data_IF_847365567305
#
_entry.id   IF_847365567305
#
_cell.length_a   1.000
_cell.length_b   1.000
_cell.length_c   1.000
_cell.angle_alpha   90.00
_cell.angle_beta   90.00
_cell.angle_gamma   90.00
#
_symmetry.space_group_name_H-M   'P 1'
#
loop_
_entity.id
_entity.type
_entity.pdbx_description
1 polymer ?
#
# COMPACT_ATOMS: atom_id res chain seq x y z
N UNK A 1 -34.90 -7.89 -16.11
CA UNK A 1 -33.69 -7.27 -15.37
C UNK A 1 -32.74 -6.73 -16.56
N UNK A 2 -31.85 -5.66 -16.42
CA UNK A 2 -30.84 -5.27 -17.05
C UNK A 2 -29.77 -6.59 -17.64
N UNK A 3 -29.14 -6.54 -18.58
CA UNK A 3 -28.54 -7.55 -19.21
C UNK A 3 -27.20 -7.31 -18.31
N UNK A 4 -26.14 -8.61 -17.89
CA UNK A 4 -25.10 -8.96 -17.47
C UNK A 4 -24.59 -8.57 -18.21
N UNK A 5 -23.31 -7.47 -17.69
CA UNK A 5 -22.21 -7.04 -18.45
C UNK A 5 -21.40 -8.07 -17.51
N UNK A 6 -20.74 -8.93 -18.69
CA UNK A 6 -19.26 -10.14 -18.64
C UNK A 6 -17.92 -8.89 -18.75
N UNK A 7 -16.93 -8.98 -17.90
CA UNK A 7 -15.95 -8.22 -18.19
C UNK A 7 -14.47 -9.63 -18.37
N UNK A 8 -13.82 -9.26 -19.58
CA UNK A 8 -12.77 -10.33 -19.43
C UNK A 8 -11.31 -9.62 -19.20
N UNK A 9 -10.41 -10.43 -18.46
CA UNK A 9 -9.09 -9.71 -18.14
C UNK A 9 -8.46 -9.94 -19.45
N UNK A 10 -7.66 -8.63 -20.10
CA UNK A 10 -6.57 -8.24 -21.40
C UNK A 10 -5.61 -8.64 -20.67
N UNK A 11 -5.20 -8.50 -19.07
CA UNK A 11 -3.85 -9.22 -19.08
C UNK A 11 -3.34 -9.02 -17.55
N UNK A 12 -2.48 -9.58 -17.01
CA UNK A 12 -1.94 -9.63 -15.17
C UNK A 12 -0.90 -8.28 -15.01
N UNK A 13 -0.97 -8.07 -13.90
CA UNK A 13 -0.24 -6.93 -13.13
C UNK A 13 0.92 -8.16 -12.33
N UNK A 14 2.47 -8.20 -12.57
CA UNK A 14 3.34 -8.26 -12.33
C UNK A 14 3.74 -7.55 -11.30
N UNK A 15 4.11 -7.37 -10.17
CA UNK A 15 4.22 -6.58 -8.88
C UNK A 15 4.96 -7.10 -7.53
N UNK A 16 5.94 -6.75 -6.89
CA UNK A 16 6.74 -6.51 -5.64
C UNK A 16 5.98 -6.60 -4.86
N UNK A 17 4.44 -5.95 -4.87
CA UNK A 17 3.62 -5.98 -3.90
C UNK A 17 2.75 -7.36 -4.03
N UNK A 18 2.69 -7.77 -2.52
CA UNK A 18 2.38 -8.98 -2.45
C UNK A 18 1.24 -9.43 -1.80
N UNK A 19 0.21 -8.48 -0.94
CA UNK A 19 -0.16 -8.06 -0.18
C UNK A 19 -1.19 -6.86 -0.12
N UNK A 20 -2.57 -6.56 -0.22
CA UNK A 20 -3.29 -5.91 0.11
C UNK A 20 -2.40 -5.20 1.31
N UNK A 21 -1.74 -4.92 2.24
CA UNK A 21 -0.93 -4.66 3.52
C UNK A 21 0.13 -3.48 2.83
N UNK A 22 0.76 -4.38 1.54
CA UNK A 22 2.14 -3.38 0.85
C UNK A 22 1.85 -2.46 0.52
N UNK A 23 0.00 -2.62 -0.54
CA UNK A 23 -0.14 -1.68 -1.65
C UNK A 23 0.15 -0.51 -1.21
N UNK A 24 -0.14 0.74 -1.45
CA UNK A 24 -0.34 1.96 -1.22
C UNK A 24 -1.34 2.56 -1.77
N UNK A 25 -2.05 3.12 -1.42
CA UNK A 25 -3.36 3.25 -1.14
C UNK A 25 -3.63 4.31 -2.53
N UNK A 26 -2.47 4.73 -3.24
CA UNK A 26 -2.57 5.52 -4.71
C UNK A 26 -1.32 5.38 -5.05
N UNK A 27 -1.23 5.65 -6.24
CA UNK A 27 -0.39 5.44 -7.34
C UNK A 27 0.37 6.90 -7.08
N UNK A 28 0.03 7.92 -6.41
CA UNK A 28 1.45 8.99 -6.32
C UNK A 28 1.50 8.96 -4.68
N UNK A 29 1.49 7.89 -3.70
CA UNK A 29 2.14 7.62 -2.42
C UNK A 29 2.74 6.23 -2.69
N UNK A 30 3.02 5.65 -4.03
CA UNK A 30 3.84 4.62 -4.19
C UNK A 30 5.20 5.27 -5.33
N UNK A 31 5.89 6.25 -4.99
CA UNK A 31 7.13 6.81 -6.04
C UNK A 31 7.98 5.96 -6.25
N UNK A 32 8.25 5.36 -6.98
CA UNK A 32 9.40 4.60 -7.65
C UNK A 32 9.03 3.13 -7.42
N UNK A 33 7.99 2.67 -6.90
CA UNK A 33 7.33 0.97 -7.39
C UNK A 33 7.53 0.82 -8.74
N UNK A 34 8.07 0.04 -8.98
CA UNK A 34 7.84 -0.56 -10.55
C UNK A 34 7.02 -1.58 -10.43
N UNK A 35 6.82 -2.26 -11.70
CA UNK A 35 5.56 -3.12 -11.66
C UNK A 35 5.78 -3.47 -13.25
N UNK A 36 4.78 -4.51 -14.01
CA UNK A 36 4.50 -4.70 -15.30
C UNK A 36 3.17 -5.39 -15.42
N UNK A 37 2.79 -5.25 -16.48
CA UNK A 37 1.47 -5.63 -16.85
C UNK A 37 1.79 -6.35 -17.87
N UNK A 38 1.48 -7.47 -18.22
CA UNK A 38 1.76 -8.14 -19.50
C UNK A 38 0.37 -8.85 -19.94
N UNK A 39 0.40 -8.34 -21.25
CA UNK A 39 -1.15 -8.63 -21.90
C UNK A 39 -1.19 -10.34 -22.17
N UNK A 40 -2.11 -10.55 -22.47
CA UNK A 40 -2.63 -12.24 -23.11
C UNK A 40 -2.55 -12.21 -24.24
N UNK A 41 -1.73 -12.87 -24.90
CA UNK A 41 -1.55 -13.55 -26.43
C UNK A 41 -2.62 -13.98 -26.75
N UNK A 42 -2.69 -13.38 -28.33
CA UNK A 42 -3.98 -14.17 -29.35
C UNK A 42 -4.93 -13.66 -29.82
N UNK A 43 -4.73 -12.26 -29.27
CA UNK A 43 -5.76 -11.60 -28.95
C UNK A 43 -5.54 -9.84 -29.49
N UNK A 44 -4.86 -9.70 -30.39
CA UNK A 44 -4.17 -8.60 -31.13
C UNK A 44 -3.85 -7.48 -30.63
N UNK A 45 -3.54 -7.78 -29.55
CA UNK A 45 -3.72 -6.52 -28.41
C UNK A 45 -2.04 -5.57 -28.88
N UNK A 46 -1.11 -5.92 -29.54
CA UNK A 46 0.06 -5.85 -29.90
C UNK A 46 -0.81 -4.08 -31.18
N UNK A 47 -1.73 -4.89 -31.31
CA UNK A 47 -1.85 -3.43 -32.66
C UNK A 47 -2.68 -2.27 -32.05
N UNK A 48 -3.46 -2.85 -30.55
CA UNK A 48 -4.21 -1.80 -29.78
C UNK A 48 -3.12 -1.25 -28.76
N UNK A 49 -1.98 -1.31 -28.58
CA UNK A 49 -0.36 -0.64 -28.44
C UNK A 49 -0.28 0.06 -29.02
N UNK A 50 -0.10 0.41 -29.95
CA UNK A 50 0.47 1.30 -31.34
C UNK A 50 0.06 2.89 -30.38
N UNK A 51 0.83 3.51 -30.51
CA UNK A 51 1.07 5.13 -30.08
C UNK A 51 0.58 4.97 -29.09
N UNK A 52 0.51 4.13 -27.99
CA UNK A 52 1.03 3.98 -27.02
C UNK A 52 1.98 4.73 -26.13
N UNK A 53 3.35 4.26 -26.79
CA UNK A 53 4.46 4.73 -26.17
C UNK A 53 4.97 6.42 -25.59
N UNK A 54 4.05 7.09 -26.30
CA UNK A 54 3.93 8.75 -26.50
C UNK A 54 3.40 8.89 -25.03
N UNK A 55 2.72 8.26 -24.30
CA UNK A 55 2.19 9.07 -23.44
C UNK A 55 2.86 8.52 -22.32
N UNK A 56 2.98 9.32 -21.39
CA UNK A 56 3.73 9.43 -19.81
C UNK A 56 3.37 8.76 -18.90
N UNK A 57 1.56 8.98 -19.13
CA UNK A 57 0.62 8.14 -17.69
C UNK A 57 -0.36 7.47 -18.57
N UNK A 58 -0.83 6.36 -17.80
CA UNK A 58 -1.96 5.90 -18.66
C UNK A 58 -3.15 5.56 -17.25
N UNK A 59 -4.31 5.18 -17.57
CA UNK A 59 -4.45 4.68 -16.77
C UNK A 59 -5.11 3.20 -16.59
N UNK A 60 -5.05 2.97 -15.86
CA UNK A 60 -5.61 1.06 -15.77
C UNK A 60 -6.58 0.79 -15.26
N UNK A 61 -7.68 0.35 -15.57
CA UNK A 61 -9.08 -0.39 -15.05
C UNK A 61 -8.59 -1.67 -14.94
N UNK A 62 -8.82 -2.45 -13.47
CA UNK A 62 -8.33 -3.23 -13.07
C UNK A 62 -9.48 -3.85 -12.29
N UNK A 63 -9.61 -5.35 -12.16
CA UNK A 63 -10.51 -5.62 -10.72
C UNK A 63 -9.53 -5.96 -9.57
N UNK A 64 -10.26 -5.76 -8.43
CA UNK A 64 -10.02 -5.52 -7.00
C UNK A 64 -10.45 -7.42 -6.56
N UNK A 65 -9.82 -8.21 -7.68
CA UNK A 65 -9.59 -10.13 -7.22
C UNK A 65 -9.34 -10.33 -5.96
N UNK A 66 -8.99 -10.02 -4.85
CA UNK A 66 -8.75 -10.49 -3.76
C UNK A 66 -10.24 -9.89 -2.52
N UNK A 67 -11.13 -9.34 -2.85
CA UNK A 67 -12.22 -8.86 -2.65
C UNK A 67 -13.32 -9.10 -3.28
N UNK A 68 -14.48 -10.58 -2.09
CA UNK A 68 -15.55 -10.83 -2.62
C UNK A 68 -16.34 -10.66 -1.60
N UNK A 69 -16.42 -9.28 -1.24
CA UNK A 69 -17.56 -8.84 -0.60
C UNK A 69 -17.10 -7.18 -0.27
N UNK A 70 -19.19 -6.39 -0.37
CA UNK A 70 -19.08 -4.93 -0.04
C UNK A 70 -19.33 -5.10 0.95
N UNK A 71 -19.51 -3.33 0.91
CA UNK A 71 -19.62 -2.49 2.38
C UNK A 71 -20.55 -1.60 1.80
N UNK A 72 -21.98 -0.92 2.70
CA UNK A 72 -22.10 0.47 2.12
C UNK A 72 -21.77 1.18 2.83
N UNK A 73 -20.39 0.93 4.08
CA UNK A 73 -19.61 2.07 4.88
C UNK A 73 -18.11 1.54 5.05
N UNK A 74 -17.29 2.41 4.80
CA UNK A 74 -15.96 1.64 5.29
C UNK A 74 -15.61 3.00 6.17
N UNK A 75 -14.20 2.57 6.81
CA UNK A 75 -13.12 3.69 7.64
C UNK A 75 -12.28 3.87 6.58
N UNK A 76 -12.33 4.87 6.46
CA UNK A 76 -11.24 5.24 5.56
C UNK A 76 -9.95 5.70 6.19
N UNK A 77 -8.41 6.05 6.28
CA UNK A 77 -7.04 5.71 6.41
C UNK A 77 -7.28 7.63 7.39
N UNK A 78 -7.77 8.32 6.51
CA UNK A 78 -7.80 9.29 6.64
C UNK A 78 -8.97 9.85 7.60
N UNK A 79 -9.90 9.33 7.59
CA UNK A 79 -11.58 9.74 8.33
C UNK A 79 -10.83 10.35 9.90
N UNK A 80 -10.80 11.15 10.48
CA UNK A 80 -11.10 11.15 11.52
C UNK A 80 -13.01 11.14 12.21
N UNK A 81 -13.53 11.01 11.52
CA UNK A 81 -14.98 11.56 11.46
C UNK A 81 -15.34 10.24 11.63
N UNK A 82 -14.99 8.80 11.81
CA UNK A 82 -16.14 7.93 11.21
C UNK A 82 -15.94 7.36 10.15
N UNK A 83 -16.72 6.55 9.94
CA UNK A 83 -17.30 5.61 8.38
C UNK A 83 -17.58 6.65 7.65
N UNK A 84 -17.37 6.53 6.41
CA UNK A 84 -17.87 7.00 5.54
C UNK A 84 -18.77 6.20 4.18
N UNK A 85 -19.64 7.17 3.13
CA UNK A 85 -20.45 5.87 2.50
C UNK A 85 -19.04 5.40 1.66
N UNK A 86 -19.41 4.17 0.70
CA UNK A 86 -18.31 3.67 -0.16
C UNK A 86 -18.35 4.50 -1.12
N UNK A 87 -19.16 4.88 -1.80
CA UNK A 87 -19.24 5.75 -2.95
C UNK A 87 -18.26 7.02 -3.04
N UNK A 88 -18.30 7.55 -1.49
CA UNK A 88 -17.16 8.68 -1.50
C UNK A 88 -15.99 8.26 -1.32
N UNK A 89 -15.72 6.90 -1.31
CA UNK A 89 -14.38 6.48 -0.93
C UNK A 89 -13.58 5.97 -2.15
N UNK A 90 -12.49 5.76 -2.36
CA UNK A 90 -11.53 4.37 -3.23
C UNK A 90 -11.48 3.31 -2.93
N UNK A 91 -12.13 2.47 -1.49
CA UNK A 91 -12.10 1.30 -0.86
C UNK A 91 -12.52 0.58 -1.95
N UNK A 92 -11.77 -0.94 -2.13
CA UNK A 92 -12.29 -1.80 -3.06
C UNK A 92 -13.43 -2.67 -2.63
N UNK A 93 -13.98 -2.55 -1.40
CA UNK A 93 -14.94 -2.99 -1.26
C UNK A 93 -16.59 -2.51 -1.96
N UNK A 94 -16.44 -2.55 -3.25
CA UNK A 94 -17.55 -2.17 -3.94
C UNK A 94 -18.54 -3.54 -4.63
N UNK A 95 -19.70 -3.00 -4.76
CA UNK A 95 -20.62 -4.07 -5.04
C UNK A 95 -19.99 -4.48 -6.90
N UNK A 96 -19.50 -3.42 -7.52
CA UNK A 96 -18.86 -4.06 -8.68
C UNK A 96 -16.82 -3.77 -8.48
N UNK A 97 -16.35 -4.22 -8.00
CA UNK A 97 -14.78 -4.16 -7.14
C UNK A 97 -13.85 -3.97 -8.36
N UNK A 98 -14.14 -3.09 -9.32
CA UNK A 98 -13.37 -1.76 -10.22
C UNK A 98 -12.38 -1.22 -9.41
N UNK A 99 -11.48 -1.12 -9.70
CA UNK A 99 -10.05 -0.02 -9.26
C UNK A 99 -9.69 0.76 -10.74
N UNK A 100 -9.08 2.26 -10.76
CA UNK A 100 -8.94 3.08 -11.53
C UNK A 100 -7.23 3.37 -10.80
N UNK A 101 -6.37 3.37 -11.59
CA UNK A 101 -5.07 4.32 -11.24
C UNK A 101 -4.35 4.69 -12.84
N UNK A 102 -3.91 5.87 -12.19
CA UNK A 102 -3.29 7.00 -12.83
C UNK A 102 -1.45 6.32 -12.90
N UNK A 103 -1.03 5.28 -13.55
CA UNK A 103 0.16 4.98 -13.64
C UNK A 103 1.33 5.20 -14.30
N UNK A 104 2.57 6.23 -14.52
CA UNK A 104 3.38 6.11 -15.23
C UNK A 104 3.40 5.21 -16.08
N UNK A 105 3.77 5.03 -17.64
CA UNK A 105 4.65 4.32 -18.33
C UNK A 105 5.72 4.59 -18.68
N UNK A 106 6.94 3.47 -18.11
CA UNK A 106 7.92 3.82 -19.18
C UNK A 106 8.76 3.15 -20.29
N UNK A 107 8.17 1.98 -20.72
CA UNK A 107 8.48 1.63 -22.05
C UNK A 107 7.24 0.34 -22.30
N UNK A 108 7.31 -0.12 -23.51
CA UNK A 108 6.33 -1.08 -24.02
C UNK A 108 7.35 -2.27 -24.85
N UNK A 109 7.14 -3.23 -24.33
CA UNK A 109 8.24 -4.94 -24.81
C UNK A 109 7.10 -5.58 -25.58
N UNK A 110 6.79 -5.68 -26.90
CA UNK A 110 5.79 -6.49 -27.19
C UNK A 110 4.11 -6.84 -26.60
N UNK A 111 4.13 -7.38 -25.94
CA UNK A 111 2.83 -7.44 -24.81
C UNK A 111 2.78 -6.87 -23.33
N UNK A 112 4.36 -6.30 -22.80
CA UNK A 112 4.66 -6.16 -21.72
C UNK A 112 4.54 -4.50 -21.69
N UNK A 113 3.89 -4.03 -20.67
CA UNK A 113 4.28 -2.72 -20.04
C UNK A 113 4.78 -2.70 -18.63
N UNK A 114 5.88 -1.73 -18.66
CA UNK A 114 6.78 -1.42 -17.66
C UNK A 114 6.12 -0.27 -17.06
N UNK A 115 5.63 -0.27 -15.97
CA UNK A 115 5.09 1.03 -15.53
C UNK A 115 5.59 1.36 -13.56
N UNK A 116 5.91 2.43 -13.85
CA UNK A 116 5.71 2.99 -12.17
C UNK A 116 4.74 3.95 -11.83
N UNK A 117 5.08 3.88 -10.34
CA UNK A 117 4.14 4.63 -9.27
C UNK A 117 2.89 3.66 -9.28
N UNK A 118 3.15 2.90 -9.08
CA UNK A 118 2.20 1.78 -8.51
C UNK A 118 1.71 1.41 -7.35
N UNK A 119 0.22 0.85 -7.36
CA UNK A 119 -0.35 0.55 -5.86
C UNK A 119 -1.07 -0.66 -6.17
N UNK A 120 -0.68 -1.68 -7.13
CA UNK A 120 -1.51 -2.35 -7.85
C UNK A 120 -0.73 -4.23 -7.33
N UNK A 121 -1.20 -4.79 -6.86
CA UNK A 121 -1.04 -5.82 -6.12
C UNK A 121 -0.44 -7.04 -7.18
N UNK A 122 0.43 -7.98 -6.97
CA UNK A 122 0.77 -9.00 -7.95
C UNK A 122 -0.54 -9.71 -8.06
N UNK A 123 -0.87 -10.11 -9.50
CA UNK A 123 -1.58 -11.41 -10.07
C UNK A 123 -2.93 -10.67 -10.18
N UNK A 124 -2.74 -9.29 -10.22
CA UNK A 124 -4.24 -8.12 -9.95
C UNK A 124 -4.66 -8.32 -11.41
N UNK A 125 -5.86 -8.61 -12.11
CA UNK A 125 -6.29 -8.95 -13.13
C UNK A 125 -6.63 -7.19 -13.76
N UNK A 126 -6.23 -6.64 -15.23
CA UNK A 126 -6.62 -5.57 -15.69
C UNK A 126 -7.61 -5.89 -16.95
N UNK A 127 -8.75 -5.22 -17.14
CA UNK A 127 -9.94 -4.89 -17.72
C UNK A 127 -9.80 -4.36 -18.82
N UNK A 128 -9.03 -2.91 -18.79
CA UNK A 128 -9.24 -1.90 -19.99
C UNK A 128 -7.60 -1.09 -19.74
N UNK A 129 -6.54 -0.42 -20.39
CA UNK A 129 -5.88 0.67 -20.66
C UNK A 129 -6.49 1.47 -21.35
N UNK A 130 -6.09 2.65 -20.50
CA UNK A 130 -6.67 4.20 -21.48
C UNK A 130 -5.38 5.19 -21.14
N UNK A 131 -5.29 6.64 -22.54
CA UNK A 131 -3.87 7.07 -21.90
C UNK A 131 -4.70 7.99 -21.11
N UNK A 132 -4.03 8.91 -20.19
CA UNK A 132 -4.04 9.73 -19.07
C UNK A 132 -4.16 11.14 -19.86
N UNK A 133 -5.20 12.31 -20.09
CA UNK A 133 -5.15 13.52 -21.05
C UNK A 133 -5.16 14.67 -19.87
N UNK A 134 -4.10 15.04 -19.69
CA UNK A 134 -3.81 16.19 -18.00
C UNK A 134 -5.24 17.10 -17.93
N UNK A 135 -5.54 17.74 -19.50
CA UNK A 135 -6.11 18.85 -19.43
C UNK A 135 -7.66 18.29 -19.69
N UNK A 136 -8.33 17.13 -19.57
CA UNK A 136 -9.21 16.47 -19.37
C UNK A 136 -9.80 16.17 -18.43
N UNK A 137 -8.41 15.36 -17.68
CA UNK A 137 -8.89 14.18 -16.90
C UNK A 137 -8.10 14.89 -15.13
N UNK A 138 -7.83 16.12 -15.32
CA UNK A 138 -7.32 16.78 -14.08
C UNK A 138 -8.07 18.36 -14.26
N UNK A 139 -9.08 18.18 -12.56
CA UNK A 139 -9.34 19.01 -12.19
C UNK A 139 -8.85 19.73 -10.66
N UNK A 140 -7.49 20.57 -10.64
CA UNK A 140 -7.18 20.90 -9.44
C UNK A 140 -8.00 21.35 -8.60
N UNK A 141 -8.73 22.24 -8.59
CA UNK A 141 -9.88 22.68 -8.04
C UNK A 141 -10.92 22.66 -7.49
N UNK A 142 -11.22 21.63 -8.36
CA UNK A 142 -12.37 20.30 -7.21
C UNK A 142 -12.26 20.48 -5.70
N UNK A 143 -13.66 20.33 -5.34
CA UNK A 143 -13.70 20.35 -3.60
C UNK A 143 -13.58 19.03 -3.62
N UNK A 144 -12.64 18.59 -2.46
CA UNK A 144 -12.58 17.15 -2.00
C UNK A 144 -13.49 16.25 -1.21
N UNK A 145 -14.39 17.17 -0.72
CA UNK A 145 -15.72 16.82 -0.17
C UNK A 145 -14.79 16.44 1.23
N UNK A 146 -15.74 15.48 2.14
CA UNK A 146 -15.28 15.00 3.26
C UNK A 146 -13.58 15.01 3.42
N UNK A 147 -12.77 14.92 2.70
CA UNK A 147 -11.09 15.49 2.87
C UNK A 147 -11.14 16.54 2.90
N UNK A 148 -11.49 17.63 2.33
CA UNK A 148 -11.21 18.64 2.95
C UNK A 148 -12.26 19.20 4.09
N UNK A 149 -13.19 18.49 4.56
CA UNK A 149 -13.56 18.95 6.16
C UNK A 149 -13.29 18.19 7.11
N UNK A 150 -12.16 17.14 7.00
CA UNK A 150 -11.80 16.40 8.12
C UNK A 150 -10.08 17.35 7.95
N UNK A 151 -9.71 17.82 6.63
CA UNK A 151 -8.31 18.55 7.10
C UNK A 151 -8.72 20.01 8.12
N UNK A 152 -9.79 20.72 7.98
CA UNK A 152 -10.40 21.91 8.30
C UNK A 152 -11.07 20.91 9.84
N UNK A 153 -11.34 19.82 10.05
CA UNK A 153 -11.81 19.80 11.45
C UNK A 153 -10.66 19.26 12.32
N UNK A 154 -9.56 18.90 12.00
CA UNK A 154 -7.78 18.49 12.35
C UNK A 154 -7.25 19.89 13.00
N UNK A 155 -7.88 21.23 12.99
CA UNK A 155 -7.21 22.40 13.37
C UNK A 155 -5.95 22.85 12.72
N UNK A 156 -5.42 21.76 12.05
CA UNK A 156 -4.36 22.16 11.04
C UNK A 156 -4.29 22.68 10.33
N UNK A 157 -5.31 23.59 9.72
CA UNK A 157 -5.82 24.76 8.99
C UNK A 157 -5.49 26.04 9.85
N UNK A 158 -6.16 25.87 11.07
CA UNK A 158 -5.88 27.05 12.41
C UNK A 158 -4.37 26.57 12.26
N UNK A 159 -3.65 25.95 12.71
CA UNK A 159 -2.26 26.10 12.66
C UNK A 159 -1.25 25.98 11.52
N UNK A 160 -1.79 26.48 10.27
CA UNK A 160 -1.12 26.53 9.23
C UNK A 160 -0.56 25.38 8.59
N UNK A 161 -0.85 24.02 9.55
CA UNK A 161 -0.54 22.69 9.31
C UNK A 161 -1.25 22.03 8.00
N UNK A 162 -1.99 22.20 7.49
CA UNK A 162 -3.29 21.60 6.29
C UNK A 162 -2.14 20.64 5.77
N UNK A 163 -2.58 19.29 5.70
CA UNK A 163 -1.75 18.47 4.72
C UNK A 163 -2.37 18.77 3.00
N UNK A 164 -1.15 18.75 2.70
CA UNK A 164 -0.83 18.98 0.93
C UNK A 164 -2.00 17.80 0.34
N UNK A 165 -2.14 17.79 -0.79
CA UNK A 165 -3.22 16.81 -1.05
C UNK A 165 -2.07 16.66 -2.64
N UNK A 166 -1.59 16.05 -2.91
CA UNK A 166 -1.17 14.32 -2.13
C UNK A 166 -0.43 14.60 -0.29
N UNK A 167 -0.80 14.09 0.51
CA UNK A 167 -0.69 14.29 1.77
C UNK A 167 1.24 13.69 1.46
N UNK A 168 2.46 14.73 2.12
CA UNK A 168 3.67 14.74 2.09
C UNK A 168 4.16 13.57 2.79
N UNK A 169 4.38 12.62 2.79
CA UNK A 169 4.85 11.23 2.84
C UNK A 169 5.39 11.82 4.53
N UNK A 170 5.29 11.25 5.46
CA UNK A 170 5.65 11.51 6.91
C UNK A 170 7.32 10.83 6.78
N UNK A 171 8.33 11.63 7.39
CA UNK A 171 9.32 11.24 7.66
C UNK A 171 9.65 10.34 8.68
N UNK A 172 10.13 9.10 8.34
CA UNK A 172 10.61 8.01 9.38
C UNK A 172 11.92 7.67 9.77
N UNK A 173 12.31 7.91 10.60
CA UNK A 173 13.82 7.47 11.27
C UNK A 173 13.79 6.55 12.23
N UNK A 174 14.80 5.74 12.15
CA UNK A 174 15.05 4.70 13.40
C UNK A 174 15.84 5.18 14.20
N UNK A 175 15.43 4.99 15.16
CA UNK A 175 16.41 4.47 16.37
C UNK A 175 17.89 4.01 16.68
N UNK A 176 18.85 4.16 16.79
CA UNK A 176 19.38 3.34 17.08
C UNK A 176 19.64 1.47 16.97
N UNK A 177 18.76 1.51 18.07
CA UNK A 177 18.49 -0.03 18.46
C UNK A 177 17.42 -0.45 17.30
N UNK A 178 16.74 0.56 16.78
CA UNK A 178 15.97 -0.33 15.86
C UNK A 178 16.46 -0.48 14.63
N UNK A 179 17.24 0.53 13.99
CA UNK A 179 18.30 0.39 13.02
C UNK A 179 19.28 -0.99 12.89
N UNK A 180 19.69 -1.32 13.94
CA UNK A 180 21.08 -2.71 14.47
C UNK A 180 19.95 -3.68 14.40
N UNK A 181 18.37 -3.74 15.06
CA UNK A 181 18.02 -4.89 14.98
C UNK A 181 17.06 -5.23 13.82
N UNK A 182 16.81 -4.12 13.19
CA UNK A 182 16.14 -4.31 11.66
C UNK A 182 17.33 -4.92 10.50
N UNK A 183 18.67 -4.19 11.00
CA UNK A 183 20.08 -4.72 9.67
C UNK A 183 19.80 -6.20 10.25
N UNK A 184 19.82 -6.88 11.97
CA UNK A 184 20.36 -8.07 12.10
C UNK A 184 18.99 -8.85 11.88
N UNK A 185 17.85 -8.44 11.24
CA UNK A 185 16.89 -9.44 10.90
C UNK A 185 16.88 -9.56 9.28
N UNK A 186 17.49 -8.60 8.85
CA UNK A 186 17.63 -8.61 7.28
C UNK A 186 18.39 -9.42 6.90
N UNK A 187 19.74 -9.75 7.32
CA UNK A 187 20.91 -10.38 7.32
C UNK A 187 20.54 -12.04 7.47
N UNK A 188 19.49 -11.70 8.21
CA UNK A 188 19.44 -13.55 8.48
C UNK A 188 17.74 -14.15 8.20
N UNK A 189 17.00 -12.94 7.43
CA UNK A 189 15.89 -13.93 6.79
C UNK A 189 15.69 -12.94 5.58
N UNK A 190 16.50 -12.27 4.81
CA UNK A 190 16.52 -11.79 3.64
C UNK A 190 15.04 -11.03 3.49
N UNK A 191 14.63 -10.32 4.52
CA UNK A 191 13.31 -9.47 4.65
C UNK A 191 13.29 -8.24 4.59
N UNK A 192 13.27 -7.55 3.44
CA UNK A 192 13.86 -5.99 3.42
C UNK A 192 12.84 -5.33 5.05
N UNK A 193 12.91 -5.64 5.92
CA UNK A 193 12.55 -4.85 6.76
C UNK A 193 11.94 -3.30 7.08
N UNK A 194 13.38 -2.52 6.61
CA UNK A 194 13.70 -1.27 7.00
C UNK A 194 12.78 -0.67 5.92
N UNK A 195 12.71 -1.46 5.07
CA UNK A 195 11.95 -0.64 3.77
C UNK A 195 10.36 -1.05 3.96
N UNK A 196 10.13 -2.28 4.33
CA UNK A 196 8.58 -2.62 4.81
C UNK A 196 7.90 -1.67 5.68
N UNK A 197 8.85 -0.94 6.71
CA UNK A 197 8.37 -0.61 7.66
C UNK A 197 8.35 0.84 7.54
N UNK A 198 9.10 1.49 6.42
CA UNK A 198 9.23 3.08 6.03
C UNK A 198 8.22 3.04 4.96
N UNK A 199 7.87 2.50 4.19
CA UNK A 199 6.65 2.03 2.94
C UNK A 199 5.48 2.18 3.97
N UNK A 200 5.10 1.62 4.88
CA UNK A 200 4.31 1.27 5.94
C UNK A 200 3.63 2.72 6.27
N UNK A 201 4.48 3.49 6.88
CA UNK A 201 4.57 4.36 7.86
C UNK A 201 4.66 5.65 7.05
N UNK A 202 5.44 5.92 6.14
CA UNK A 202 5.51 7.49 5.25
C UNK A 202 3.86 7.37 4.97
N UNK A 203 2.97 6.75 4.62
CA UNK A 203 1.18 6.59 4.40
C UNK A 203 0.78 7.12 5.97
N UNK A 204 1.21 7.30 6.87
CA UNK A 204 0.74 7.81 8.47
C UNK A 204 0.53 7.04 9.64
N UNK A 205 0.60 7.10 10.68
CA UNK A 205 0.55 6.28 11.97
C UNK A 205 -0.68 5.87 12.56
N UNK A 206 -1.85 6.24 11.35
CA UNK A 206 -3.25 6.15 12.08
C UNK A 206 -3.31 4.51 12.44
N UNK A 207 -3.93 4.35 13.29
CA UNK A 207 -4.18 3.05 13.46
C UNK A 207 -5.25 2.22 12.45
N UNK A 208 -5.11 1.15 12.14
CA UNK A 208 -5.82 0.24 10.61
C UNK A 208 -5.79 -0.77 11.03
N UNK A 209 -7.00 -1.30 10.55
CA UNK A 209 -6.90 -3.09 10.49
C UNK A 209 -5.88 -3.62 9.59
N UNK A 210 -6.16 -2.68 8.14
CA UNK A 210 -4.98 -2.99 7.03
C UNK A 210 -3.29 -3.07 7.16
N UNK A 211 -3.25 -1.84 7.83
CA UNK A 211 -1.83 -1.52 8.54
C UNK A 211 -1.29 -2.03 9.29
N UNK A 212 -2.62 -3.00 9.90
CA UNK A 212 -2.03 -4.02 11.41
C UNK A 212 -0.78 -2.66 12.06
N UNK A 213 -1.54 -1.16 12.09
CA UNK A 213 -1.19 -0.38 13.39
C UNK A 213 -2.02 -0.49 14.58
N UNK A 214 -1.33 -0.02 16.44
CA UNK A 214 -2.65 -0.24 17.02
C UNK A 214 -1.83 1.05 17.64
N UNK A 215 -2.46 1.55 18.58
CA UNK A 215 -2.47 2.94 19.25
C UNK A 215 -1.88 1.63 21.08
N UNK A 216 -0.75 1.79 21.50
CA UNK A 216 -0.76 1.39 22.66
C UNK A 216 -0.21 2.47 23.70
N UNK A 217 -1.36 3.05 24.39
CA UNK A 217 -0.44 4.11 25.30
C UNK A 217 -0.27 5.05 24.69
N UNK A 218 0.90 5.83 25.21
CA UNK A 218 1.91 7.05 23.93
C UNK A 218 2.04 6.42 22.93
N UNK A 219 2.27 5.54 22.28
CA UNK A 219 3.00 5.03 21.19
C UNK A 219 2.22 3.98 20.47
N UNK A 220 2.80 3.44 19.70
CA UNK A 220 2.21 2.85 18.56
C UNK A 220 3.04 1.42 18.37
N UNK A 221 1.96 0.23 17.81
CA UNK A 221 3.33 -1.17 17.02
C UNK A 221 2.35 -1.23 15.95
N UNK A 222 3.00 -1.49 14.90
CA UNK A 222 2.76 -2.24 13.27
C UNK A 222 3.26 -3.25 13.74
N UNK A 223 2.42 -4.23 12.99
CA UNK A 223 2.59 -5.24 12.63
C UNK A 223 3.56 -6.05 11.23
N UNK A 224 4.60 -6.00 10.91
CA UNK A 224 5.40 -6.31 9.95
C UNK A 224 5.41 -7.98 9.90
N UNK A 225 4.93 -9.22 9.00
CA UNK A 225 5.22 -10.23 8.99
C UNK A 225 5.05 -10.84 10.83
N UNK A 226 6.26 -11.82 11.07
CA UNK A 226 6.19 -11.98 12.26
C UNK A 226 6.70 -11.14 13.20
N UNK A 227 7.12 -9.52 12.87
CA UNK A 227 7.96 -9.12 13.88
C UNK A 227 6.95 -8.15 14.34
N UNK A 228 7.16 -7.12 15.12
CA UNK A 228 6.54 -6.25 15.81
C UNK A 228 7.75 -4.77 15.92
N UNK A 229 6.77 -3.77 15.54
CA UNK A 229 7.67 -2.45 15.32
C UNK A 229 6.66 -1.31 16.56
N UNK A 230 7.57 -0.79 16.98
CA UNK A 230 7.35 -0.16 18.63
C UNK A 230 7.70 1.19 17.83
N UNK A 231 6.48 2.05 17.73
CA UNK A 231 7.34 3.69 17.21
C UNK A 231 6.14 4.19 17.99
N UNK A 232 7.09 6.11 18.09
CA UNK A 232 6.21 7.30 18.10
C UNK A 232 5.90 8.26 17.16
N UNK A 233 5.13 8.90 17.14
CA UNK A 233 5.05 10.17 16.19
C UNK A 233 5.59 11.76 16.96
N UNK A 234 5.80 12.58 16.66
CA UNK A 234 5.92 13.86 16.69
C UNK A 234 5.89 14.60 15.48
N UNK A 235 4.59 15.46 15.60
CA UNK A 235 4.07 15.99 14.23
C UNK A 235 3.86 15.62 13.14
N UNK A 236 5.18 15.38 12.05
CA UNK A 236 5.20 14.55 11.01
C UNK A 236 5.90 13.96 10.70
N UNK A 237 7.01 13.81 12.04
CA UNK A 237 7.91 12.76 11.87
C UNK A 237 7.46 11.74 12.86
N UNK A 238 7.82 10.40 12.64
CA UNK A 238 7.88 8.99 13.42
C UNK A 238 8.97 8.72 13.08
N UNK A 239 9.23 8.21 14.87
CA UNK A 239 10.46 7.70 15.67
C UNK A 239 10.40 6.05 15.51
N UNK A 240 10.47 4.95 14.83
CA UNK A 240 10.85 3.60 15.56
C UNK A 240 11.99 3.46 16.16
N UNK A 241 11.02 2.69 17.15
CA UNK A 241 12.49 2.83 18.63
C UNK A 241 12.55 1.66 19.23
N UNK A 242 12.02 0.22 18.57
CA UNK A 242 12.14 -0.72 18.30
C UNK A 242 11.75 -1.93 17.52
N UNK A 243 12.38 -3.05 17.48
CA UNK A 243 11.82 -4.67 17.04
C UNK A 243 11.47 -5.15 18.21
N UNK A 244 10.95 -6.51 17.90
CA UNK A 244 10.70 -7.74 18.50
C UNK A 244 10.06 -8.79 18.15
N UNK A 245 10.21 -9.44 18.58
CA UNK A 245 9.08 -11.32 17.92
C UNK A 245 7.64 -10.79 18.23
N UNK A 246 7.11 -11.12 17.67
CA UNK A 246 5.69 -11.14 17.48
C UNK A 246 5.09 -12.32 17.83
N UNK A 247 6.22 -13.87 18.59
CA UNK A 247 5.98 -14.76 19.36
C UNK A 247 6.34 -15.03 20.78
N UNK A 248 5.41 -15.63 21.48
CA UNK A 248 5.52 -15.23 23.01
C UNK A 248 6.29 -16.56 23.23
N UNK A 249 6.99 -15.67 24.44
CA UNK A 249 8.22 -16.82 24.84
C UNK A 249 7.93 -18.37 24.75
N UNK A 250 6.95 -19.04 25.34
CA UNK A 250 6.77 -20.00 25.14
C UNK A 250 6.71 -20.91 23.96
N UNK A 251 6.29 -20.60 23.11
CA UNK A 251 5.86 -20.64 21.54
C UNK A 251 7.36 -21.03 20.92
N UNK A 252 8.64 -19.41 21.06
CA UNK A 252 9.83 -19.97 20.67
C UNK A 252 10.44 -21.20 21.25
N UNK A 253 10.02 -21.57 22.40
CA UNK A 253 10.78 -22.71 23.12
C UNK A 253 10.41 -23.66 23.24
N UNK A 254 9.01 -24.10 22.42
CA UNK A 254 8.70 -25.42 22.12
C UNK A 254 9.19 -25.84 20.52
N UNK A 255 9.94 -25.22 19.65
CA UNK A 255 10.16 -25.18 18.32
C UNK A 255 11.24 -25.71 18.36
N UNK A 256 12.00 -26.23 19.27
CA UNK A 256 13.70 -26.19 19.62
C UNK A 256 14.02 -27.59 18.77
N UNK A 257 12.91 -28.95 18.53
CA UNK A 257 13.62 -30.27 18.53
C UNK A 257 13.37 -30.38 17.13
N UNK A 258 13.47 -29.77 16.01
CA UNK A 258 13.22 -30.08 14.69
C UNK A 258 14.62 -29.36 13.50
N UNK A 259 14.81 -30.33 12.78
CA UNK A 259 15.87 -29.92 12.24
C UNK A 259 15.77 -28.94 11.42
N UNK A 260 14.61 -28.47 10.69
CA UNK A 260 14.28 -26.79 10.23
C UNK A 260 13.64 -26.10 11.57
N UNK A 261 13.86 -25.62 12.13
CA UNK A 261 13.20 -24.70 13.57
C UNK A 261 12.87 -23.52 12.62
N UNK A 262 11.43 -22.97 12.12
CA UNK A 262 11.42 -21.62 11.27
C UNK A 262 11.36 -20.53 12.82
N UNK A 263 11.25 -20.77 13.57
CA UNK A 263 11.29 -20.15 14.78
C UNK A 263 13.19 -19.96 15.61
N UNK A 264 13.94 -20.67 14.96
CA UNK A 264 15.48 -20.14 15.13
C UNK A 264 15.69 -18.99 15.34
N UNK A 265 15.92 -17.86 14.17
CA UNK A 265 15.81 -16.54 13.60
C UNK A 265 14.95 -15.94 15.26
N UNK A 266 14.03 -15.94 15.88
CA UNK A 266 13.13 -14.94 16.90
C UNK A 266 13.97 -15.73 18.31
N UNK A 267 14.04 -16.97 18.07
CA UNK A 267 15.13 -16.83 19.42
C UNK A 267 16.59 -16.78 19.43
N UNK A 268 17.33 -16.53 18.35
CA UNK A 268 18.43 -16.27 18.63
C UNK A 268 18.13 -14.29 18.19
N UNK A 269 17.21 -13.52 18.01
CA UNK A 269 16.88 -12.49 17.98
C UNK A 269 16.92 -11.96 19.76
N UNK A 270 15.97 -12.84 20.40
CA UNK A 270 15.48 -12.44 21.69
C UNK A 270 17.07 -12.79 22.32
N UNK A 271 17.86 -14.04 22.44
CA UNK A 271 19.20 -13.68 22.93
C UNK A 271 19.84 -12.62 23.28
N UNK A 272 19.93 -11.96 21.57
CA UNK A 272 20.58 -10.60 21.10
C UNK A 272 19.99 -9.23 21.87
N UNK A 273 18.99 -9.21 21.91
CA UNK A 273 18.46 -8.10 22.62
C UNK A 273 17.16 -8.77 23.73
N UNK A 274 18.04 -8.92 25.10
CA UNK A 274 17.02 -9.43 26.35
C UNK A 274 16.67 -8.03 27.18
#
# INVERSE_FOLDING_TARGET
>A
MPARLTLEPIGVVHSPLTSKAEAARQPAAATEATARIELYPGRNFEHALEDLEGWARIWVLFWFHLNDSWRPKVLPPRSASGRKGLFGTRSPYRPNPLGLSAVRLERIEGLTLFIRDVDLVDGTPVLDIKPYVPYTDAYPDSATGWLHDEADTLERVRAGESPPDPITAWSVHFDPLAAEQAAWIEARTGLPLRERITATLMLGPQPHAYRRIRKEGAEYRLKVKEWRVRFSRDRQDIRVLAISSGYRPAEIGRSADHAEDPLAVHRDFRAAWK
#
